data_IF_143446980487
#
_entry.id   IF_143446980487
#
_cell.length_a   1.000
_cell.length_b   1.000
_cell.length_c   1.000
_cell.angle_alpha   90.00
_cell.angle_beta   90.00
_cell.angle_gamma   90.00
#
_symmetry.space_group_name_H-M   'P 1'
#
loop_
_entity.id
_entity.type
_entity.pdbx_description
1 polymer ?
#
# COMPACT_ATOMS: atom_id res chain seq x y z
N UNK A 1 -14.24 -0.03 25.09
CA UNK A 1 -13.80 -0.16 23.52
C UNK A 1 -13.97 -2.01 22.54
N UNK A 2 -15.23 -1.20 21.97
CA UNK A 2 -15.30 -1.93 20.37
C UNK A 2 -13.89 -1.81 19.80
N UNK A 3 -13.70 -3.56 19.85
CA UNK A 3 -12.40 -4.07 18.46
C UNK A 3 -13.09 -4.08 17.35
N UNK A 4 -12.85 -3.25 16.18
CA UNK A 4 -12.98 -2.75 14.89
C UNK A 4 -12.36 -4.12 14.48
N UNK A 5 -12.76 -5.05 14.48
CA UNK A 5 -11.50 -6.34 13.77
C UNK A 5 -12.15 -5.84 12.16
N UNK A 6 -10.97 -5.53 11.02
CA UNK A 6 -11.14 -5.32 10.29
C UNK A 6 -11.81 -7.10 9.21
N UNK A 7 -13.14 -6.73 8.46
CA UNK A 7 -13.38 -7.87 8.14
C UNK A 7 -13.39 -8.45 7.25
N UNK A 8 -12.24 -9.31 7.15
CA UNK A 8 -11.47 -10.20 5.97
C UNK A 8 -12.48 -10.53 4.98
N UNK A 9 -11.63 -10.28 3.88
CA UNK A 9 -12.41 -10.45 2.37
C UNK A 9 -11.80 -12.05 1.60
N UNK A 10 -12.19 -12.68 1.35
CA UNK A 10 -11.63 -13.93 0.82
C UNK A 10 -12.75 -13.82 -0.59
N UNK A 11 -11.52 -14.28 -1.62
CA UNK A 11 -11.34 -14.27 -3.24
C UNK A 11 -10.44 -15.26 -3.46
N UNK A 12 -10.89 -16.34 -4.27
CA UNK A 12 -10.16 -17.54 -4.87
C UNK A 12 -9.48 -18.47 -3.74
N UNK A 13 -9.44 -18.04 -2.27
CA UNK A 13 -8.98 -19.03 -1.47
C UNK A 13 -7.95 -18.10 -1.13
N UNK A 14 -7.31 -16.73 -1.30
CA UNK A 14 -6.75 -15.42 -0.78
C UNK A 14 -7.64 -14.52 0.65
N UNK A 15 -7.08 -14.37 1.48
CA UNK A 15 -7.54 -13.30 2.14
C UNK A 15 -7.20 -11.88 2.46
N UNK A 16 -8.08 -10.91 1.88
CA UNK A 16 -7.49 -9.55 1.30
C UNK A 16 -7.68 -8.59 2.83
N UNK A 17 -6.75 -7.47 3.37
CA UNK A 17 -7.07 -6.60 3.75
C UNK A 17 -7.97 -5.59 3.91
N UNK A 18 -8.64 -5.76 2.59
CA UNK A 18 -9.74 -5.07 2.22
C UNK A 18 -10.90 -5.63 0.88
N UNK A 19 -12.27 -5.69 1.09
CA UNK A 19 -13.15 -5.41 -0.44
C UNK A 19 -12.60 -4.81 -1.46
N UNK A 20 -12.07 -3.90 -1.18
CA UNK A 20 -11.44 -3.25 -2.80
C UNK A 20 -10.23 -3.88 -3.11
N UNK A 21 -9.12 -4.25 -2.40
CA UNK A 21 -7.95 -4.87 -3.26
C UNK A 21 -8.35 -6.53 -3.46
N UNK A 22 -9.71 -6.80 -2.88
CA UNK A 22 -10.24 -8.29 -3.47
C UNK A 22 -10.94 -8.20 -4.90
N UNK A 23 -11.13 -6.64 -4.94
CA UNK A 23 -11.95 -6.43 -6.51
C UNK A 23 -10.75 -6.32 -7.50
N UNK A 24 -9.80 -5.76 -6.90
CA UNK A 24 -8.78 -5.12 -8.20
C UNK A 24 -7.92 -6.88 -8.50
N UNK A 25 -8.08 -7.93 -7.13
CA UNK A 25 -7.43 -9.30 -7.61
C UNK A 25 -8.65 -10.18 -8.44
N UNK A 26 -10.25 -9.89 -8.53
CA UNK A 26 -10.79 -10.14 -9.79
C UNK A 26 -10.62 -9.37 -10.94
N UNK A 27 -10.40 -8.07 -10.99
CA UNK A 27 -10.22 -7.36 -12.12
C UNK A 27 -9.04 -8.11 -12.52
N UNK A 28 -7.83 -8.35 -12.28
CA UNK A 28 -6.97 -8.91 -12.85
C UNK A 28 -6.89 -10.34 -13.33
N UNK A 29 -7.54 -11.29 -12.59
CA UNK A 29 -8.01 -12.73 -13.41
C UNK A 29 -8.98 -12.59 -14.34
N UNK A 30 -9.82 -11.18 -14.47
CA UNK A 30 -10.80 -11.32 -15.77
C UNK A 30 -10.61 -11.24 -17.07
N UNK A 31 -8.79 -10.16 -16.82
CA UNK A 31 -7.88 -10.09 -17.58
C UNK A 31 -7.00 -11.30 -17.92
N UNK A 32 -7.25 -11.85 -17.00
CA UNK A 32 -5.81 -13.29 -17.20
C UNK A 32 -4.68 -12.34 -17.07
N UNK A 33 -4.39 -11.66 -16.14
CA UNK A 33 -3.61 -11.06 -15.70
C UNK A 33 -2.47 -11.46 -14.41
N UNK A 34 -1.27 -12.30 -14.71
CA UNK A 34 -1.08 -12.79 -13.44
C UNK A 34 -1.06 -11.80 -12.32
N UNK A 35 -1.05 -11.63 -10.79
CA UNK A 35 -1.23 -11.10 -10.02
C UNK A 35 -0.66 -11.57 -8.29
N UNK A 36 0.47 -11.22 -7.86
CA UNK A 36 1.18 -11.79 -6.34
C UNK A 36 0.54 -10.54 -5.25
N UNK A 37 0.13 -11.44 -4.63
CA UNK A 37 -0.95 -10.67 -3.28
C UNK A 37 0.65 -10.28 -2.30
N UNK A 38 0.93 -8.70 -1.66
CA UNK A 38 1.54 -9.12 -0.77
C UNK A 38 3.31 -9.83 -0.87
N UNK A 39 3.42 -9.35 -2.08
CA UNK A 39 5.02 -10.49 -2.46
C UNK A 39 6.35 -10.11 -1.59
N UNK A 40 6.20 -9.03 -1.28
CA UNK A 40 7.61 -9.09 -0.53
C UNK A 40 8.03 -7.81 0.42
N UNK A 41 8.46 -7.90 1.83
CA UNK A 41 8.52 -6.64 2.56
C UNK A 41 9.81 -5.77 2.24
N UNK A 42 9.53 -4.32 2.06
CA UNK A 42 10.81 -3.57 1.64
C UNK A 42 11.31 -2.79 3.08
N UNK A 43 12.42 -2.52 3.16
CA UNK A 43 12.96 -2.08 4.36
C UNK A 43 13.08 -0.34 3.83
N UNK A 44 12.20 0.51 4.32
CA UNK A 44 12.53 1.94 4.22
C UNK A 44 13.63 2.46 4.84
N UNK A 45 14.37 2.53 5.64
CA UNK A 45 15.06 2.82 6.53
C UNK A 45 14.39 2.82 8.32
N UNK A 46 15.08 4.32 8.82
CA UNK A 46 14.24 4.09 10.15
C UNK A 46 13.59 5.72 9.88
N UNK A 47 12.40 5.67 11.10
CA UNK A 47 11.41 6.69 10.95
C UNK A 47 11.38 7.17 12.71
N UNK A 48 11.22 8.46 12.87
CA UNK A 48 11.29 8.70 14.27
C UNK A 48 10.00 8.44 14.82
N UNK A 49 10.05 8.18 15.75
CA UNK A 49 8.28 7.40 16.48
C UNK A 49 7.99 8.52 17.76
N UNK A 50 9.06 8.88 18.01
CA UNK A 50 8.52 10.20 19.61
C UNK A 50 8.72 11.86 18.56
N UNK A 51 8.06 12.38 19.43
CA UNK A 51 8.01 14.16 18.44
C UNK A 51 9.77 14.02 19.47
N UNK A 52 10.08 15.68 18.97
CA UNK A 52 11.09 16.27 19.37
C UNK A 52 11.13 16.25 21.20
N UNK A 53 9.83 16.57 22.04
CA UNK A 53 9.27 17.00 23.27
C UNK A 53 9.66 15.45 24.14
N UNK A 54 8.60 14.40 23.64
CA UNK A 54 8.75 13.36 23.96
C UNK A 54 10.04 12.29 24.30
N UNK A 55 10.84 12.78 23.18
CA UNK A 55 12.04 11.98 23.29
C UNK A 55 12.63 13.40 24.13
N UNK A 56 13.04 14.00 24.26
CA UNK A 56 13.77 14.67 25.43
C UNK A 56 13.24 14.42 26.36
N UNK A 57 12.55 14.33 27.06
CA UNK A 57 11.53 13.92 28.01
C UNK A 57 12.44 12.09 28.49
N UNK A 58 12.14 11.32 27.66
CA UNK A 58 12.48 10.19 28.03
C UNK A 58 14.05 9.75 27.73
N UNK A 59 14.92 11.02 27.13
CA UNK A 59 16.60 11.07 27.62
C UNK A 59 16.79 11.63 28.58
N UNK A 60 15.72 12.59 28.97
CA UNK A 60 16.37 13.39 30.47
C UNK A 60 16.33 12.06 32.15
N UNK A 61 15.26 11.52 31.40
CA UNK A 61 15.10 10.56 32.43
C UNK A 61 16.03 9.03 32.10
N UNK A 62 16.38 8.50 30.94
CA UNK A 62 17.51 7.67 30.79
C UNK A 62 18.75 8.13 31.76
N UNK A 63 19.23 9.11 30.97
CA UNK A 63 20.02 9.95 31.79
C UNK A 63 20.26 10.43 33.51
N UNK A 64 18.91 10.72 33.76
CA UNK A 64 19.16 10.51 35.44
C UNK A 64 19.16 8.99 35.85
N UNK A 65 18.44 8.24 35.75
CA UNK A 65 18.35 7.07 36.44
C UNK A 65 19.74 6.17 36.19
N UNK A 66 20.52 6.35 34.78
CA UNK A 66 21.65 5.93 34.38
C UNK A 66 23.14 6.98 34.92
N UNK A 67 23.04 7.85 35.84
CA UNK A 67 23.78 8.91 36.04
C UNK A 67 25.45 8.56 36.32
N UNK A 68 25.22 7.13 37.05
CA UNK A 68 26.63 6.70 37.39
C UNK A 68 27.20 5.82 36.21
N UNK A 69 26.82 5.54 34.92
CA UNK A 69 26.93 5.34 33.83
C UNK A 69 27.46 6.05 32.76
N UNK A 70 28.23 5.90 31.43
CA UNK A 70 28.78 6.24 30.51
C UNK A 70 27.91 7.49 30.06
N UNK A 71 27.94 8.29 29.80
CA UNK A 71 26.82 9.43 29.35
C UNK A 71 26.53 9.13 27.51
N UNK A 72 27.92 8.84 27.46
CA UNK A 72 27.69 8.86 25.19
C UNK A 72 26.70 7.54 24.94
N UNK A 73 27.13 6.12 25.86
CA UNK A 73 26.36 4.81 25.80
C UNK A 73 25.02 4.82 25.61
N UNK A 74 24.46 5.72 27.24
CA UNK A 74 23.11 6.14 27.40
C UNK A 74 22.55 7.13 26.03
N UNK A 75 23.09 8.21 25.50
CA UNK A 75 22.75 8.97 24.61
C UNK A 75 22.35 8.26 23.10
N UNK A 76 23.59 6.98 22.84
CA UNK A 76 23.31 6.15 21.76
C UNK A 76 22.12 5.38 21.95
N UNK A 77 21.91 4.57 22.95
CA UNK A 77 20.89 3.69 23.49
C UNK A 77 19.55 4.64 22.97
N UNK A 78 19.33 5.67 23.87
CA UNK A 78 18.56 6.73 23.45
C UNK A 78 18.06 6.96 22.19
N UNK A 79 19.14 7.25 21.05
CA UNK A 79 19.07 7.82 19.78
C UNK A 79 18.74 6.59 19.06
N UNK A 80 18.63 4.96 19.40
CA UNK A 80 18.19 4.02 19.06
C UNK A 80 16.54 3.70 19.23
N UNK A 81 16.32 3.90 20.37
CA UNK A 81 14.72 4.05 20.46
C UNK A 81 14.22 5.00 19.71
N UNK A 82 14.39 5.97 19.50
CA UNK A 82 14.23 7.44 18.97
C UNK A 82 13.43 7.15 17.44
N UNK A 83 14.44 6.03 16.88
CA UNK A 83 13.91 5.50 15.30
C UNK A 83 13.57 3.88 14.93
N UNK A 84 12.52 4.08 14.97
CA UNK A 84 11.82 2.71 14.39
C UNK A 84 12.16 2.09 13.05
N UNK A 85 12.70 1.20 12.71
CA UNK A 85 12.16 0.59 11.26
C UNK A 85 10.99 0.80 10.34
N UNK A 86 11.11 1.08 9.54
CA UNK A 86 10.31 0.89 8.75
C UNK A 86 9.72 0.04 7.59
N UNK A 87 9.12 -0.95 7.92
CA UNK A 87 9.28 -1.78 6.63
C UNK A 87 7.75 -1.41 5.98
N UNK A 88 7.66 -1.42 4.53
CA UNK A 88 6.44 -1.27 3.98
C UNK A 88 6.27 -2.90 2.81
N UNK A 89 4.71 -2.89 2.95
CA UNK A 89 4.46 -4.20 1.93
C UNK A 89 3.11 -3.69 0.91
N UNK A 90 3.47 -2.91 -0.30
CA UNK A 90 2.97 -3.17 -1.25
C UNK A 90 1.80 -3.74 -1.35
N UNK A 91 0.37 -3.96 -1.95
CA UNK A 91 -0.89 -4.91 -2.09
C UNK A 91 0.08 -5.34 -3.17
N UNK A 92 0.10 -5.35 -4.34
CA UNK A 92 0.05 -6.42 -5.75
C UNK A 92 1.48 -6.31 -6.40
N UNK A 93 2.20 -7.26 -6.28
CA UNK A 93 2.84 -7.08 -8.02
C UNK A 93 2.83 -8.22 -8.76
N UNK A 94 2.47 -7.19 -10.40
CA UNK A 94 2.24 -8.01 -11.57
C UNK A 94 3.34 -8.44 -12.24
N UNK A 95 3.91 -9.68 -12.34
CA UNK A 95 5.29 -10.11 -12.88
C UNK A 95 5.43 -10.00 -14.05
N UNK A 96 4.31 -10.23 -15.24
CA UNK A 96 4.04 -10.08 -16.57
C UNK A 96 4.33 -8.00 -16.73
N UNK A 97 4.04 -7.47 -16.19
CA UNK A 97 4.47 -6.50 -16.03
C UNK A 97 5.34 -5.76 -15.53
N UNK A 98 6.14 -6.59 -14.77
CA UNK A 98 6.92 -5.66 -13.58
C UNK A 98 6.66 -4.60 -13.00
N UNK A 99 5.50 -4.39 -12.56
CA UNK A 99 4.77 -3.43 -12.14
C UNK A 99 4.08 -3.76 -10.59
N UNK A 100 4.15 -3.11 -9.64
CA UNK A 100 3.50 -2.72 -8.13
C UNK A 100 2.26 -1.78 -8.30
N UNK A 101 1.32 -2.41 -7.97
CA UNK A 101 0.04 -1.70 -7.91
C UNK A 101 -0.17 -1.90 -5.87
N UNK A 102 -0.22 -0.45 -5.96
CA UNK A 102 -1.22 0.06 -4.23
C UNK A 102 -2.77 0.14 -4.29
N UNK A 103 -3.29 -0.24 -3.50
CA UNK A 103 -4.81 -0.03 -3.26
C UNK A 103 -4.85 0.45 -2.34
N UNK A 104 -5.71 1.93 -2.54
CA UNK A 104 -6.22 2.91 -1.82
C UNK A 104 -7.96 3.06 -1.86
N UNK A 105 -8.90 3.47 -0.67
CA UNK A 105 -9.94 3.86 -0.59
C UNK A 105 -10.67 4.76 -1.16
N UNK A 106 -9.26 5.78 -1.20
CA UNK A 106 -9.19 7.52 -1.27
C UNK A 106 -8.21 7.91 -1.85
N UNK A 107 -8.40 9.33 -2.31
CA UNK A 107 -6.69 9.46 -3.28
C UNK A 107 -5.64 10.12 -1.78
N UNK A 108 -4.39 9.43 -2.74
CA UNK A 108 -3.56 8.57 -1.42
C UNK A 108 -2.50 10.13 -0.81
N UNK A 109 -2.36 9.80 0.14
CA UNK A 109 -1.72 11.15 1.65
C UNK A 109 -0.26 11.01 0.52
N UNK A 110 -0.11 12.55 1.08
CA UNK A 110 1.71 12.59 0.40
C UNK A 110 2.25 11.36 1.15
N UNK A 111 2.11 11.12 2.52
CA UNK A 111 3.07 10.31 3.18
C UNK A 111 2.99 8.84 2.21
N UNK A 112 1.92 7.99 1.89
CA UNK A 112 1.61 7.02 0.66
C UNK A 112 2.48 6.97 -0.61
N UNK A 113 2.14 8.41 -0.79
CA UNK A 113 3.00 8.94 -2.77
C UNK A 113 4.48 8.83 -2.21
N UNK A 114 4.85 9.33 -0.88
CA UNK A 114 6.11 9.21 -0.59
C UNK A 114 6.73 7.84 -1.00
N UNK A 115 5.99 6.72 0.52
CA UNK A 115 6.41 5.42 0.37
C UNK A 115 5.91 4.82 -1.16
N UNK A 116 5.65 5.19 -1.98
CA UNK A 116 5.20 4.59 -3.40
C UNK A 116 6.72 4.63 -3.94
N UNK A 117 6.97 6.57 -3.96
CA UNK A 117 7.88 7.04 -4.78
C UNK A 117 9.08 6.29 -4.33
N UNK A 118 9.59 6.24 -3.16
CA UNK A 118 10.61 4.90 -2.50
C UNK A 118 10.46 3.60 -2.96
N UNK A 119 9.71 3.14 -2.94
CA UNK A 119 8.99 1.79 -3.54
C UNK A 119 9.90 2.06 -4.81
N UNK A 120 9.50 2.33 -5.61
CA UNK A 120 10.08 2.61 -7.04
C UNK A 120 11.13 2.70 -7.63
N UNK A 121 12.04 3.78 -6.43
CA UNK A 121 13.30 3.49 -6.45
C UNK A 121 13.70 3.06 -5.74
N UNK A 122 14.08 2.03 -5.02
CA UNK A 122 14.49 1.14 -4.61
C UNK A 122 14.16 -0.31 -5.27
N UNK A 123 13.29 -0.36 -5.79
CA UNK A 123 13.00 -1.34 -6.54
C UNK A 123 13.24 -1.31 -8.00
N UNK A 124 13.71 -0.55 -8.59
CA UNK A 124 13.81 0.08 -9.96
C UNK A 124 12.96 -0.15 -10.84
N UNK A 125 11.27 -0.60 -10.21
CA UNK A 125 10.25 -0.79 -10.94
C UNK A 125 9.13 -0.15 -10.53
N UNK A 126 8.38 0.44 -11.88
CA UNK A 126 7.20 1.26 -11.36
C UNK A 126 6.06 0.83 -10.74
N UNK A 127 5.33 2.08 -9.86
CA UNK A 127 4.61 2.21 -8.74
C UNK A 127 3.65 2.74 -9.31
N UNK A 128 1.88 1.80 -9.19
CA UNK A 128 0.89 2.82 -9.54
C UNK A 128 0.17 2.59 -8.39
N UNK A 129 -0.36 3.70 -7.96
CA UNK A 129 -1.45 3.72 -6.90
C UNK A 129 -3.23 3.45 -7.38
N UNK A 130 -3.70 3.41 -7.28
CA UNK A 130 -4.94 3.00 -8.20
C UNK A 130 -5.92 3.29 -6.41
N UNK A 131 -6.63 4.40 -6.70
CA UNK A 131 -7.38 5.06 -5.55
C UNK A 131 -8.78 4.92 -6.02
N UNK A 132 -9.51 5.24 -4.85
CA UNK A 132 -11.53 5.49 -5.29
C UNK A 132 -12.00 3.93 -5.16
N UNK A 133 -13.27 4.13 -5.75
CA UNK A 133 -14.11 3.03 -6.59
C UNK A 133 -12.91 2.21 -7.57
N UNK A 134 -13.56 0.91 -7.29
CA UNK A 134 -13.50 0.81 -9.36
C UNK A 134 -14.31 0.87 -9.95
N UNK A 135 -14.27 1.84 -11.20
CA UNK A 135 -14.59 2.11 -12.27
C UNK A 135 -16.28 1.84 -12.69
N UNK A 136 -17.09 2.18 -12.52
CA UNK A 136 -17.37 4.12 -12.62
C UNK A 136 -16.95 4.41 -11.19
N UNK A 137 -16.23 5.27 -10.73
CA UNK A 137 -16.27 6.15 -9.53
C UNK A 137 -17.76 6.38 -9.07
N UNK A 138 -18.36 6.35 -8.51
CA UNK A 138 -19.07 6.89 -7.99
C UNK A 138 -19.10 8.50 -7.54
N UNK A 139 -18.24 8.75 -6.92
CA UNK A 139 -17.65 10.05 -5.93
C UNK A 139 -17.28 10.72 -7.42
N UNK A 140 -16.55 10.29 -8.55
CA UNK A 140 -15.88 10.77 -9.76
C UNK A 140 -16.32 10.54 -11.11
N UNK A 141 -17.97 10.46 -11.63
CA UNK A 141 -18.75 10.07 -12.08
C UNK A 141 -18.16 10.84 -13.83
N UNK A 142 -17.51 12.09 -14.05
CA UNK A 142 -16.62 12.09 -15.04
C UNK A 142 -15.52 12.12 -15.44
N UNK A 143 -14.73 10.78 -14.42
CA UNK A 143 -13.59 9.86 -14.23
C UNK A 143 -13.89 8.96 -15.31
N UNK A 144 -12.45 8.20 -16.43
CA UNK A 144 -12.45 7.65 -16.82
C UNK A 144 -11.06 6.83 -16.26
N UNK A 145 -11.32 5.26 -17.02
CA UNK A 145 -10.31 4.40 -16.38
C UNK A 145 -8.67 4.69 -16.50
N UNK A 146 -7.67 5.10 -15.10
CA UNK A 146 -6.57 5.79 -15.11
C UNK A 146 -6.80 7.18 -14.45
N UNK A 147 -7.71 7.78 -14.51
CA UNK A 147 -7.93 9.15 -13.66
C UNK A 147 -7.80 9.08 -12.63
N UNK A 148 -8.35 7.86 -11.61
CA UNK A 148 -7.82 7.97 -9.75
C UNK A 148 -6.80 6.98 -9.70
N UNK A 149 -5.20 7.93 -10.73
CA UNK A 149 -3.97 6.92 -10.35
C UNK A 149 -2.61 8.13 -10.05
N UNK A 150 -1.97 7.26 -9.41
CA UNK A 150 -0.76 8.13 -9.19
C UNK A 150 0.25 7.01 -9.65
N UNK A 151 1.40 7.49 -10.19
CA UNK A 151 2.22 6.36 -10.82
C UNK A 151 4.08 7.43 -10.96
N UNK A 152 4.60 6.56 -10.35
CA UNK A 152 6.15 6.56 -9.69
C UNK A 152 7.10 5.89 -10.61
N UNK A 153 8.16 6.41 -11.07
CA UNK A 153 8.89 5.44 -11.73
C UNK A 153 9.17 5.64 -13.37
N UNK A 154 7.80 5.89 -13.62
CA UNK A 154 7.51 5.81 -14.96
C UNK A 154 6.70 6.83 -15.46
N UNK A 155 6.13 7.03 -16.43
CA UNK A 155 5.15 8.03 -17.39
C UNK A 155 3.55 7.27 -17.44
N UNK A 156 3.55 5.71 -17.90
CA UNK A 156 2.72 5.18 -17.79
C UNK A 156 1.97 4.55 -16.41
N UNK A 157 0.86 5.11 -16.25
CA UNK A 157 -0.14 3.99 -15.09
C UNK A 157 -0.29 2.76 -15.65
N UNK A 158 -0.49 1.84 -14.62
CA UNK A 158 -0.90 0.43 -14.97
C UNK A 158 -2.11 -0.01 -16.09
N UNK A 159 -2.97 0.81 -15.47
CA UNK A 159 -4.68 0.93 -15.91
C UNK A 159 -4.43 1.60 -17.82
N UNK A 160 -3.59 2.33 -18.17
CA UNK A 160 -3.22 2.38 -19.54
C UNK A 160 -2.43 1.58 -19.90
N UNK A 161 -1.48 0.80 -19.59
CA UNK A 161 -0.88 0.20 -20.12
C UNK A 161 -1.54 -1.61 -19.88
N UNK A 162 -2.54 -1.68 -18.89
CA UNK A 162 -3.37 -2.87 -19.29
C UNK A 162 -4.12 -2.39 -20.60
N UNK A 163 -4.90 -1.52 -20.73
CA UNK A 163 -5.56 -0.44 -21.86
C UNK A 163 -4.98 -1.27 -23.48
N UNK A 164 -3.72 -0.66 -23.36
CA UNK A 164 -3.42 -0.75 -24.25
C UNK A 164 -2.75 -2.10 -25.14
N UNK A 165 -2.52 -3.35 -23.52
CA UNK A 165 -2.26 -4.41 -24.00
C UNK A 165 -3.35 -5.19 -24.59
N UNK A 166 -4.95 -4.93 -23.66
CA UNK A 166 -6.12 -6.00 -23.96
C UNK A 166 -7.21 -4.58 -24.49
N UNK A 167 -7.53 -5.08 -25.34
CA UNK A 167 -8.76 -4.25 -25.85
C UNK A 167 -10.11 -3.88 -25.51
N UNK A 168 -10.50 -2.50 -25.41
CA UNK A 168 -11.08 -2.05 -24.87
C UNK A 168 -12.39 -2.76 -23.83
N UNK A 169 -13.10 -3.61 -24.77
CA UNK A 169 -14.23 -4.37 -24.42
C UNK A 169 -13.77 -5.13 -23.57
N UNK A 170 -12.45 -5.76 -22.98
CA UNK A 170 -11.89 -6.63 -22.12
C UNK A 170 -11.43 -5.77 -20.84
N UNK A 171 -11.29 -4.89 -21.34
CA UNK A 171 -11.27 -3.52 -19.69
C UNK A 171 -12.77 -3.73 -19.31
N UNK A 172 -13.78 -3.17 -20.21
CA UNK A 172 -14.60 -3.30 -19.54
C UNK A 172 -15.63 -4.15 -18.78
N UNK A 173 -15.52 -5.09 -19.55
CA UNK A 173 -15.75 -6.55 -19.01
C UNK A 173 -14.99 -6.61 -17.36
N UNK A 174 -13.99 -6.28 -17.46
CA UNK A 174 -13.07 -6.75 -16.22
C UNK A 174 -13.59 -5.38 -15.09
N UNK A 175 -14.14 -4.26 -15.24
CA UNK A 175 -14.25 -3.82 -14.36
C UNK A 175 -15.63 -3.82 -13.93
N UNK A 176 -16.83 -4.48 -15.00
CA UNK A 176 -17.59 -5.30 -14.64
C UNK A 176 -17.68 -6.18 -14.05
N UNK A 177 -17.19 -7.20 -13.75
CA UNK A 177 -16.65 -8.73 -13.35
C UNK A 177 -16.60 -7.78 -11.62
N UNK A 178 -15.27 -7.04 -11.48
CA UNK A 178 -15.19 -6.62 -10.23
C UNK A 178 -15.85 -5.99 -9.38
N UNK A 179 -16.91 -5.09 -10.00
CA UNK A 179 -17.92 -4.51 -9.17
C UNK A 179 -18.58 -5.75 -8.75
N UNK A 180 -18.95 -6.21 -9.49
CA UNK A 180 -20.34 -7.51 -9.26
C UNK A 180 -19.89 -8.34 -8.10
N UNK A 181 -18.57 -8.94 -8.23
CA UNK A 181 -18.09 -10.26 -7.66
C UNK A 181 -18.58 -9.81 -5.99
N UNK A 182 -19.29 -10.86 -5.22
CA UNK A 182 -19.20 -11.17 -4.43
C UNK A 182 -18.55 -12.19 -3.31
N UNK A 183 -18.37 -11.55 -2.14
CA UNK A 183 -16.86 -12.51 -1.39
C UNK A 183 -18.02 -13.23 -0.61
N UNK A 184 -17.43 -14.24 -0.18
CA UNK A 184 -17.82 -15.18 0.67
C UNK A 184 -17.50 -14.18 2.16
N UNK A 185 -18.32 -14.91 3.40
CA UNK A 185 -18.21 -14.65 4.95
C UNK A 185 -17.44 -15.42 5.16
N UNK A 186 -16.35 -15.37 5.58
CA UNK A 186 -15.77 -16.36 6.94
C UNK A 186 -16.45 -16.74 8.15
N UNK A 187 -16.62 -18.24 7.60
CA UNK A 187 -17.55 -19.01 8.72
C UNK A 187 -16.67 -18.79 9.77
N UNK A 188 -17.49 -18.31 10.89
CA UNK A 188 -16.85 -17.76 12.26
C UNK A 188 -16.88 -19.13 13.10
#
# INVERSE_FOLDING_TARGET
MSHFQPKVTVYRGKKFRSRIEARWACFFDTLGVEWIYEFQHYDFGVKAVWDDDEFREYLNEALYENYWDNREDIIREAYRHRYARQMYLPDFWLPTFNHWVEIKGKAPTHEEQTKASQLARKSGKPVTILWGHIFPDPYHPDAIWGDCTEVFGESWNIIAVLALTYRITNMDHAFAAARSVRFEKERA
#
